data_IF_495095196050
#
_entry.id   IF_495095196050
#
_cell.length_a   1.000
_cell.length_b   1.000
_cell.length_c   1.000
_cell.angle_alpha   90.00
_cell.angle_beta   90.00
_cell.angle_gamma   90.00
#
_symmetry.space_group_name_H-M   'P 1'
#
loop_
_entity.id
_entity.type
_entity.pdbx_description
1 polymer ?
#
# COMPACT_ATOMS: atom_id res chain seq x y z
N UNK A 1 -5.71 0.40 10.86
CA UNK A 1 -4.54 0.15 9.58
C UNK A 1 -2.86 -0.02 10.64
N UNK A 2 -2.97 0.79 11.57
CA UNK A 2 -1.47 0.95 12.51
C UNK A 2 -1.58 -0.55 12.69
N UNK A 3 -2.47 -1.01 13.29
CA UNK A 3 -2.25 -2.77 13.74
C UNK A 3 -1.69 -3.64 12.98
N UNK A 4 -2.09 -3.41 11.58
CA UNK A 4 -1.89 -4.07 9.90
C UNK A 4 -0.14 -4.31 10.31
N UNK A 5 0.42 -3.17 10.16
CA UNK A 5 1.64 -2.50 10.35
C UNK A 5 2.68 -3.27 11.43
N UNK A 6 1.66 -3.06 12.93
CA UNK A 6 2.73 -3.76 13.60
C UNK A 6 2.49 -5.11 13.86
N UNK A 7 1.56 -5.90 13.24
CA UNK A 7 1.58 -7.48 13.45
C UNK A 7 2.29 -7.63 12.19
N UNK A 8 2.56 -7.30 11.09
CA UNK A 8 3.41 -7.45 9.87
C UNK A 8 4.84 -6.96 10.26
N UNK A 9 5.01 -6.39 11.12
CA UNK A 9 6.82 -6.18 11.91
C UNK A 9 6.96 -7.03 12.81
N UNK A 10 5.88 -7.50 13.63
CA UNK A 10 5.73 -8.60 14.84
C UNK A 10 6.34 -9.66 14.23
N UNK A 11 5.04 -10.35 12.69
CA UNK A 11 5.63 -11.53 12.47
C UNK A 11 7.08 -11.66 11.37
N UNK A 12 7.64 -10.50 11.07
CA UNK A 12 8.86 -10.38 10.38
C UNK A 12 10.26 -10.61 11.47
N UNK A 13 10.16 -10.15 12.37
CA UNK A 13 10.95 -10.62 13.65
C UNK A 13 10.86 -11.80 14.14
N UNK A 14 9.90 -12.42 14.68
CA UNK A 14 9.83 -13.48 14.97
C UNK A 14 10.22 -14.74 13.91
N UNK A 15 10.00 -14.16 12.36
CA UNK A 15 10.72 -15.48 11.40
C UNK A 15 12.17 -15.32 11.61
N UNK A 16 12.59 -13.87 11.72
CA UNK A 16 13.87 -13.48 11.33
C UNK A 16 14.71 -14.61 12.52
N UNK A 17 14.14 -14.05 13.57
CA UNK A 17 14.79 -14.59 14.69
C UNK A 17 15.15 -16.54 15.01
N UNK A 18 13.80 -16.71 14.39
CA UNK A 18 13.30 -18.16 14.04
C UNK A 18 14.54 -18.87 13.17
N UNK A 19 14.74 -17.82 11.93
CA UNK A 19 15.87 -18.45 10.79
C UNK A 19 17.44 -18.17 11.08
N UNK A 20 17.65 -16.79 12.22
CA UNK A 20 19.02 -16.58 12.35
C UNK A 20 19.52 -17.44 14.16
N UNK A 21 18.28 -17.91 14.76
CA UNK A 21 18.88 -18.64 15.84
C UNK A 21 19.15 -20.22 15.89
N UNK A 22 20.21 -20.34 15.21
CA UNK A 22 20.03 -21.95 14.77
C UNK A 22 20.08 -23.04 16.13
N UNK A 23 19.20 -22.96 16.90
CA UNK A 23 18.55 -24.36 17.70
C UNK A 23 17.36 -24.72 17.34
N UNK A 24 17.61 -25.70 16.31
CA UNK A 24 16.10 -26.38 15.94
C UNK A 24 15.46 -27.59 16.70
N UNK A 25 14.81 -26.87 17.33
CA UNK A 25 13.61 -27.81 17.81
C UNK A 25 12.43 -28.27 16.95
N UNK A 26 11.61 -29.32 17.13
CA UNK A 26 10.71 -29.95 16.06
C UNK A 26 9.42 -28.51 16.41
N UNK A 27 9.23 -28.43 17.81
CA UNK A 27 8.12 -26.75 17.84
C UNK A 27 7.85 -25.93 17.36
N UNK A 28 9.52 -25.76 16.83
CA UNK A 28 9.52 -24.32 16.43
C UNK A 28 8.88 -24.02 14.98
N UNK A 29 9.08 -25.10 14.47
CA UNK A 29 8.70 -25.35 12.87
C UNK A 29 7.01 -24.77 12.32
N UNK A 30 6.54 -25.94 13.60
CA UNK A 30 5.35 -25.33 13.19
C UNK A 30 4.70 -23.22 13.76
N UNK A 31 5.53 -23.14 14.71
CA UNK A 31 4.89 -21.81 15.08
C UNK A 31 5.84 -20.62 13.53
N UNK A 32 7.04 -21.20 12.94
CA UNK A 32 7.51 -20.59 12.02
C UNK A 32 6.10 -20.34 10.51
N UNK A 33 5.55 -21.75 10.54
CA UNK A 33 4.77 -21.86 9.47
C UNK A 33 3.78 -20.86 10.10
N UNK A 34 3.31 -21.20 10.80
CA UNK A 34 1.89 -20.33 11.25
C UNK A 34 2.16 -18.83 11.38
N UNK A 35 3.05 -18.43 12.01
CA UNK A 35 3.70 -16.69 11.72
C UNK A 35 4.00 -16.09 10.35
N UNK A 36 4.46 -17.01 9.55
CA UNK A 36 4.79 -17.21 7.97
C UNK A 36 3.21 -17.29 7.59
N UNK A 37 2.29 -17.92 7.37
CA UNK A 37 1.10 -18.31 7.14
C UNK A 37 0.00 -16.24 7.45
N UNK A 38 0.08 -16.14 9.09
CA UNK A 38 -0.26 -14.87 9.12
C UNK A 38 0.07 -13.64 8.78
N UNK A 39 1.91 -13.36 8.61
CA UNK A 39 2.46 -12.76 7.70
C UNK A 39 2.12 -12.62 6.08
N UNK A 40 1.83 -13.59 5.57
CA UNK A 40 1.25 -13.98 4.12
C UNK A 40 -0.16 -13.20 3.58
N UNK A 41 -1.11 -13.19 5.12
CA UNK A 41 -2.15 -12.65 4.82
C UNK A 41 -2.07 -11.54 5.31
N UNK A 42 -1.72 -11.06 6.25
CA UNK A 42 -1.73 -9.62 6.64
C UNK A 42 -0.95 -8.35 5.34
N UNK A 43 0.10 -9.43 4.70
CA UNK A 43 0.77 -8.72 3.28
C UNK A 43 -0.13 -8.36 2.32
N UNK A 44 -0.94 -9.71 2.08
CA UNK A 44 -1.87 -9.72 0.61
C UNK A 44 -3.48 -8.65 1.28
N UNK A 45 -3.86 -8.72 2.71
CA UNK A 45 -4.33 -7.81 2.75
C UNK A 45 -4.23 -6.03 2.35
N UNK A 46 -2.76 -6.03 3.19
CA UNK A 46 -2.11 -4.51 2.80
C UNK A 46 -1.81 -4.22 0.98
N UNK A 47 -1.77 -5.22 0.13
CA UNK A 47 -1.70 -4.89 -1.19
C UNK A 47 -2.90 -5.01 -1.81
N UNK A 48 -3.66 -5.97 -1.08
CA UNK A 48 -5.12 -5.23 -1.90
C UNK A 48 -5.96 -4.23 -1.87
N UNK A 49 -5.50 -3.48 -0.64
CA UNK A 49 -5.85 -1.87 -0.34
C UNK A 49 -5.48 -0.71 -1.14
N UNK A 50 -4.24 -1.11 -1.32
CA UNK A 50 -3.25 -0.22 -2.30
C UNK A 50 -3.38 -0.24 -3.68
N UNK A 51 -4.15 -1.74 -3.85
CA UNK A 51 -4.10 -1.90 -5.40
C UNK A 51 -5.45 -1.09 -5.96
N UNK A 52 -6.64 -1.48 -4.83
CA UNK A 52 -8.27 -0.71 -4.71
C UNK A 52 -8.09 0.47 -5.05
N UNK A 53 -7.60 1.18 -3.98
CA UNK A 53 -7.16 2.58 -3.76
C UNK A 53 -6.50 3.18 -5.47
N UNK A 54 -5.02 2.43 -5.93
CA UNK A 54 -4.57 3.02 -6.99
C UNK A 54 -5.80 3.09 -8.21
N UNK A 55 -6.34 1.73 -8.33
CA UNK A 55 -7.11 1.10 -9.02
C UNK A 55 -8.80 2.36 -8.98
N UNK A 56 -9.39 2.58 -8.03
CA UNK A 56 -10.65 3.76 -8.18
C UNK A 56 -10.24 4.84 -8.26
N UNK A 57 -8.68 5.20 -7.64
CA UNK A 57 -8.16 7.00 -8.10
C UNK A 57 -7.58 7.26 -9.79
N UNK A 58 -7.27 5.58 -10.42
CA UNK A 58 -6.65 5.87 -11.96
C UNK A 58 -7.94 5.81 -12.75
N UNK A 59 -9.27 4.82 -11.93
CA UNK A 59 -10.78 5.31 -12.83
C UNK A 59 -11.11 6.60 -12.31
N UNK A 60 -11.55 7.29 -11.51
CA UNK A 60 -11.87 8.53 -11.52
C UNK A 60 -11.16 9.34 -12.18
N UNK A 61 -9.47 9.31 -12.06
CA UNK A 61 -8.77 10.42 -13.19
C UNK A 61 -9.87 10.34 -14.78
N UNK A 62 -9.70 8.82 -14.84
CA UNK A 62 -9.67 8.64 -16.31
C UNK A 62 -11.24 9.47 -16.77
N UNK A 63 -12.38 8.75 -15.55
CA UNK A 63 -13.72 9.82 -16.08
C UNK A 63 -13.37 10.93 -15.86
N UNK A 64 -13.06 11.96 -15.36
CA UNK A 64 -13.06 13.31 -15.59
C UNK A 64 -12.15 13.92 -16.93
N UNK A 65 -11.01 12.50 -17.26
CA UNK A 65 -10.98 13.11 -18.86
C UNK A 65 -11.70 13.09 -19.50
N UNK A 66 -12.49 12.01 -19.28
CA UNK A 66 -14.09 11.79 -20.51
C UNK A 66 -14.96 13.09 -20.16
N UNK A 67 -15.18 12.95 -19.14
CA UNK A 67 -16.19 14.32 -18.99
C UNK A 67 -15.35 15.94 -19.58
N UNK A 68 -14.22 15.69 -18.96
CA UNK A 68 -13.56 17.00 -19.77
C UNK A 68 -13.84 17.30 -21.28
N UNK A 69 -13.45 16.46 -21.76
CA UNK A 69 -13.53 16.09 -23.57
C UNK A 69 -15.34 16.15 -23.68
N UNK A 70 -15.96 15.86 -23.16
CA UNK A 70 -17.63 15.76 -22.75
C UNK A 70 -17.98 17.25 -23.26
N UNK A 71 -17.44 17.42 -21.97
CA UNK A 71 -17.48 19.73 -22.05
C UNK A 71 -17.46 20.19 -23.10
N UNK A 72 -16.65 19.92 -23.79
CA UNK A 72 -16.50 20.45 -25.28
C UNK A 72 -17.34 20.49 -26.31
N UNK A 73 -18.00 18.72 -26.19
CA UNK A 73 -18.77 18.59 -27.55
C UNK A 73 -20.39 19.07 -27.24
N UNK A 74 -20.65 18.88 -25.87
CA UNK A 74 -21.78 19.14 -25.13
C UNK A 74 -22.14 20.81 -25.33
N UNK A 75 -23.34 21.33 -26.34
CA UNK A 75 -23.50 22.58 -26.28
C UNK A 75 -24.58 23.07 -25.14
N UNK A 76 -25.16 22.14 -24.64
CA UNK A 76 -26.19 22.64 -23.10
C UNK A 76 -24.95 23.26 -22.30
N UNK A 77 -25.28 24.14 -21.50
CA UNK A 77 -24.97 25.37 -20.52
C UNK A 77 -24.80 24.94 -19.07
N UNK A 78 -26.06 24.13 -19.23
CA UNK A 78 -25.88 23.26 -17.31
C UNK A 78 -25.20 22.23 -17.54
N UNK A 79 -25.26 21.42 -18.43
CA UNK A 79 -24.23 20.50 -18.14
C UNK A 79 -22.64 20.80 -18.36
N UNK A 80 -22.58 21.87 -19.00
CA UNK A 80 -21.55 22.24 -19.05
C UNK A 80 -20.35 22.73 -17.49
N UNK A 81 -21.67 23.40 -16.89
CA UNK A 81 -21.42 23.91 -15.67
C UNK A 81 -21.10 23.06 -14.83
N UNK A 82 -21.80 22.18 -14.52
CA UNK A 82 -21.85 21.65 -13.90
C UNK A 82 -20.33 20.77 -14.16
N UNK A 83 -20.25 20.20 -15.12
CA UNK A 83 -18.80 19.58 -15.41
C UNK A 83 -17.50 20.38 -15.22
N UNK A 84 -17.72 21.84 -15.42
CA UNK A 84 -16.43 22.87 -15.17
C UNK A 84 -16.35 22.85 -13.27
N UNK A 85 -17.42 22.57 -12.79
CA UNK A 85 -17.72 22.56 -10.85
C UNK A 85 -17.12 21.13 -10.54
N UNK A 86 -17.51 20.32 -11.37
CA UNK A 86 -16.68 18.85 -10.92
C UNK A 86 -15.21 18.70 -11.06
N UNK A 87 -15.02 19.38 -12.12
CA UNK A 87 -13.28 19.41 -12.92
C UNK A 87 -12.53 20.62 -11.38
N UNK A 88 -13.22 21.64 -11.26
CA UNK A 88 -12.57 22.60 -10.51
C UNK A 88 -12.21 21.93 -8.92
N UNK A 89 -13.22 20.97 -8.59
CA UNK A 89 -13.49 20.56 -7.55
C UNK A 89 -12.21 19.42 -6.90
N UNK A 90 -11.62 18.68 -8.73
CA UNK A 90 -10.89 17.48 -8.66
C UNK A 90 -9.70 18.01 -8.70
N UNK A 91 -9.61 19.18 -9.29
CA UNK A 91 -8.09 19.66 -9.02
C UNK A 91 -7.89 20.04 -7.98
N UNK A 92 -8.86 20.83 -7.56
CA UNK A 92 -8.14 21.37 -6.08
C UNK A 92 -7.92 20.32 -4.59
N UNK A 93 -9.07 18.76 -5.20
CA UNK A 93 -8.95 18.07 -3.90
C UNK A 93 -9.17 16.27 -4.78
N UNK A 94 -7.42 16.31 -5.29
CA UNK A 94 -7.84 14.79 -6.58
C UNK A 94 -7.90 13.74 -5.69
N UNK A 95 -9.11 12.38 -5.63
CA UNK A 95 -9.34 11.54 -5.14
C UNK A 95 -7.91 10.61 -4.45
N UNK A 96 -7.20 11.19 -3.47
CA UNK A 96 -6.38 10.30 -2.83
C UNK A 96 -6.88 9.26 -1.64
N UNK A 97 -6.53 8.40 -1.44
CA UNK A 97 -6.77 7.35 0.00
C UNK A 97 -5.39 7.60 0.49
N UNK A 98 -5.47 8.61 1.81
CA UNK A 98 -4.96 8.47 2.90
C UNK A 98 -5.18 7.98 4.29
N UNK A 99 -3.72 7.40 4.34
CA UNK A 99 -3.78 6.73 5.85
C UNK A 99 -3.50 8.02 7.12
N UNK A 100 -4.87 8.08 8.03
CA UNK A 100 -3.89 9.09 8.85
C UNK A 100 -3.80 10.57 8.28
N UNK A 101 -4.11 10.61 7.09
CA UNK A 101 -2.72 12.14 6.23
C UNK A 101 -1.74 11.95 6.23
N UNK A 102 -0.77 10.59 7.22
CA UNK A 102 0.70 10.38 6.59
C UNK A 102 0.90 9.71 5.36
N UNK A 103 0.29 9.25 4.77
CA UNK A 103 0.40 8.16 3.84
C UNK A 103 -0.58 8.30 2.68
N UNK A 104 -0.22 8.06 1.63
CA UNK A 104 -1.18 8.07 0.27
C UNK A 104 -1.32 6.74 -0.01
N UNK A 105 -2.05 6.23 -0.18
CA UNK A 105 -2.17 4.11 -0.81
C UNK A 105 -2.16 4.55 -2.03
N UNK A 106 -1.54 3.37 -2.30
CA UNK A 106 -1.19 2.91 -3.72
C UNK A 106 0.12 2.71 -4.27
N UNK A 107 0.48 2.64 -5.41
CA UNK A 107 1.54 1.75 -6.05
C UNK A 107 2.61 2.34 -5.49
N UNK A 108 3.31 3.74 -5.51
CA UNK A 108 3.96 4.63 -5.02
C UNK A 108 4.72 4.27 -3.54
N UNK A 109 3.59 4.16 -3.06
CA UNK A 109 3.63 3.85 -1.27
C UNK A 109 3.74 3.00 -1.33
N UNK A 110 3.57 1.42 -1.82
CA UNK A 110 3.90 0.08 -2.07
C UNK A 110 5.27 -0.23 -2.22
N UNK A 111 5.88 0.57 -3.09
CA UNK A 111 7.30 0.74 -3.59
C UNK A 111 8.17 0.95 -2.37
N UNK A 112 7.65 2.19 -2.32
CA UNK A 112 8.59 3.02 -0.93
C UNK A 112 8.89 1.69 0.07
N UNK A 113 7.70 1.33 0.65
CA UNK A 113 7.77 0.71 2.11
C UNK A 113 8.33 -0.82 1.56
N UNK A 114 8.14 -1.37 0.13
CA UNK A 114 9.28 -2.35 0.39
C UNK A 114 10.56 -2.20 0.13
N UNK A 115 11.06 -1.23 -0.62
CA UNK A 115 12.75 -0.40 -0.37
C UNK A 115 13.32 -0.15 0.73
N UNK A 116 12.13 0.01 1.86
CA UNK A 116 12.38 0.52 3.47
C UNK A 116 12.63 -1.04 4.00
N UNK A 117 11.90 -1.76 3.79
CA UNK A 117 12.09 -3.33 4.35
C UNK A 117 13.22 -3.68 3.89
N UNK A 118 14.24 -3.65 2.39
CA UNK A 118 14.68 -4.39 1.72
C UNK A 118 16.01 -3.93 2.35
N UNK A 119 15.87 -2.26 2.59
CA UNK A 119 17.36 -1.56 3.29
C UNK A 119 17.54 -1.82 4.52
N UNK A 120 16.53 -2.03 5.57
CA UNK A 120 16.58 -2.64 6.80
C UNK A 120 16.86 -4.09 7.16
N UNK A 121 16.40 -5.02 5.96
CA UNK A 121 16.89 -6.44 6.33
C UNK A 121 18.41 -6.47 5.50
N UNK A 122 18.59 -5.58 4.71
CA UNK A 122 20.58 -5.73 4.14
C UNK A 122 20.96 -5.17 5.48
N UNK A 123 20.86 -4.22 6.15
CA UNK A 123 21.65 -3.40 7.41
C UNK A 123 21.52 -4.95 8.22
N UNK A 124 20.47 -5.13 8.38
CA UNK A 124 20.42 -6.38 9.63
C UNK A 124 21.79 -7.72 9.26
N UNK A 125 21.23 -7.96 8.07
CA UNK A 125 22.92 -8.94 7.29
C UNK A 125 23.98 -8.93 7.59
N UNK A 126 24.47 -7.63 7.07
CA UNK A 126 25.14 -7.01 7.15
C UNK A 126 25.88 -6.57 8.63
N UNK A 127 25.20 -6.16 10.03
CA UNK A 127 25.44 -6.47 10.84
C UNK A 127 25.98 -7.69 11.43
N UNK A 128 25.30 -8.68 11.15
CA UNK A 128 25.60 -9.99 11.66
C UNK A 128 26.71 -10.76 10.82
N UNK A 129 26.75 -10.21 9.83
CA UNK A 129 27.71 -10.96 8.92
C UNK A 129 29.75 -10.45 9.68
N UNK A 130 29.74 -9.40 9.65
CA UNK A 130 30.64 -8.55 10.37
C UNK A 130 30.97 -8.98 12.29
N UNK A 131 30.05 -9.88 12.87
CA UNK A 131 30.50 -10.24 13.99
C UNK A 131 31.12 -11.68 13.54
#
# INVERSE_FOLDING_TARGET
>A
MAYYFGMIAISLREILYAILINNYVKSRIISVVVYFLWFSHNVFKFLLINYMCETVSTKASATADLLNRLSYSTCDVEIREIISQFSLQRVHAPLRFCGIGFFQFGFRFLHKFITSIATVLVIIIQAQANK
#
